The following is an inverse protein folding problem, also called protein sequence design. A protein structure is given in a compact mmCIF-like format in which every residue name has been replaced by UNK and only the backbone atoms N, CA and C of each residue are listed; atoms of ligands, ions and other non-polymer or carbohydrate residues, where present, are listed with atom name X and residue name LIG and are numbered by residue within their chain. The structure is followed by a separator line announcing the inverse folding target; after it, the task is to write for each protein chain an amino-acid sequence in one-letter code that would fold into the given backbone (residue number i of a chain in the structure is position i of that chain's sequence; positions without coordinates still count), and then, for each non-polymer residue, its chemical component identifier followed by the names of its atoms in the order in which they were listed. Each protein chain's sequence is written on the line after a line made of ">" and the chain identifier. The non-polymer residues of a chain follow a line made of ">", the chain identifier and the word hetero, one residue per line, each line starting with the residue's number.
data_IF_320508395085
#
_entry.id   IF_320508395085
#
_cell.length_a   1.000
_cell.length_b   1.000
_cell.length_c   1.000
_cell.angle_alpha   90.00
_cell.angle_beta   90.00
_cell.angle_gamma   90.00
#
_symmetry.space_group_name_H-M   'P 1'
#
loop_
_entity.id
_entity.type
_entity.pdbx_description
1 polymer ?
#
# COMPACT_ATOMS: atom_id res chain seq x y z
N UNK A 1 0.89 12.92 -18.76
CA UNK A 1 -0.02 12.82 -17.59
C UNK A 1 0.95 12.87 -16.06
N UNK A 2 0.52 13.79 -15.05
CA UNK A 2 0.97 13.85 -14.27
C UNK A 2 0.68 12.44 -13.58
N UNK A 3 2.10 11.91 -12.65
CA UNK A 3 2.54 10.60 -12.32
C UNK A 3 1.73 11.06 -10.88
N UNK A 4 0.80 10.24 -10.42
CA UNK A 4 0.41 10.43 -8.67
C UNK A 4 1.13 9.43 -8.06
N UNK A 5 2.14 9.93 -8.01
CA UNK A 5 3.43 8.73 -7.28
C UNK A 5 3.57 9.39 -5.52
N UNK A 6 3.36 8.92 -4.85
CA UNK A 6 3.38 9.10 -3.20
C UNK A 6 4.85 8.12 -2.78
N UNK A 7 5.68 8.85 -2.53
CA UNK A 7 6.89 7.91 -1.78
C UNK A 7 6.69 8.03 -0.46
N UNK A 8 6.90 7.21 0.36
CA UNK A 8 6.91 6.77 1.97
C UNK A 8 7.75 5.94 2.11
N UNK A 9 8.07 5.92 3.52
CA UNK A 9 8.51 4.39 4.41
C UNK A 9 7.73 4.08 5.40
N UNK A 10 7.32 3.36 5.32
CA UNK A 10 6.49 2.65 6.84
C UNK A 10 7.09 1.10 6.88
N UNK A 11 6.59 0.83 8.17
CA UNK A 11 6.97 -0.43 8.54
C UNK A 11 6.06 -1.56 8.07
N UNK A 12 6.57 -3.03 7.46
CA UNK A 12 5.62 -4.26 7.27
C UNK A 12 5.09 -4.78 8.60
N UNK A 13 3.64 -5.10 8.59
CA UNK A 13 2.98 -5.81 9.54
C UNK A 13 2.61 -7.48 9.00
N UNK A 14 2.44 -8.67 10.22
CA UNK A 14 2.01 -9.32 10.38
C UNK A 14 0.01 -9.31 10.24
N UNK A 15 -0.63 -9.86 9.74
CA UNK A 15 -2.25 -9.55 10.08
C UNK A 15 -2.21 -10.97 10.87
N UNK A 16 -3.02 -10.15 11.95
CA UNK A 16 -3.04 -11.57 13.31
C UNK A 16 -3.63 -12.68 13.11
N UNK A 17 -4.90 -13.07 12.19
CA UNK A 17 -5.43 -13.87 12.34
C UNK A 17 -5.39 -14.81 10.72
N UNK A 18 -4.78 -14.53 9.50
CA UNK A 18 -4.11 -15.52 8.52
C UNK A 18 -2.83 -14.90 8.38
N UNK A 19 -2.07 -16.02 9.22
CA UNK A 19 -0.83 -16.30 9.05
C UNK A 19 0.20 -16.56 7.66
N UNK A 20 0.38 -15.46 7.24
CA UNK A 20 1.14 -15.10 5.49
C UNK A 20 1.08 -13.88 4.81
N UNK A 21 -0.15 -12.91 5.07
CA UNK A 21 -0.75 -12.12 4.71
C UNK A 21 -0.05 -11.11 5.57
N UNK A 22 0.86 -10.13 5.01
CA UNK A 22 1.82 -9.13 5.15
C UNK A 22 1.01 -7.73 5.12
N UNK A 23 1.07 -7.04 5.21
CA UNK A 23 0.22 -5.21 4.65
C UNK A 23 1.71 -4.40 5.43
N UNK A 24 1.07 -3.38 4.56
CA UNK A 24 1.99 -2.15 5.14
C UNK A 24 0.83 -0.86 4.83
N UNK A 25 0.47 0.30 6.32
CA UNK A 25 -0.20 0.98 6.34
C UNK A 25 0.76 2.46 5.44
N UNK A 26 -0.23 3.15 4.52
CA UNK A 26 0.11 4.30 4.27
C UNK A 26 -0.35 5.22 5.06
N UNK A 27 1.18 5.90 6.06
CA UNK A 27 0.52 6.85 6.31
C UNK A 27 -0.64 8.17 6.51
N UNK A 28 -0.90 8.51 7.63
CA UNK A 28 -2.40 9.15 7.54
C UNK A 28 -2.93 10.11 7.09
N UNK A 29 -1.63 10.86 7.01
CA UNK A 29 -1.48 12.17 6.15
C UNK A 29 -1.51 11.86 4.99
N UNK A 30 -0.91 11.03 4.10
CA UNK A 30 -0.91 10.85 2.52
C UNK A 30 -2.29 9.77 2.18
N UNK A 31 -2.87 8.89 3.21
CA UNK A 31 -3.94 8.15 2.73
C UNK A 31 -5.40 9.53 3.00
N UNK A 32 -5.32 9.90 3.64
CA UNK A 32 -6.02 11.46 3.49
C UNK A 32 -6.49 12.39 2.35
N UNK A 33 -4.79 12.69 2.29
CA UNK A 33 -4.80 13.05 0.92
C UNK A 33 -5.06 12.33 -0.74
N UNK A 34 -4.74 11.05 -0.85
CA UNK A 34 -5.44 10.48 -1.44
C UNK A 34 -7.12 9.91 -1.45
N UNK A 35 -7.60 9.62 -0.79
CA UNK A 35 -9.14 9.65 -0.37
C UNK A 35 -9.64 11.12 -0.80
N UNK A 36 -9.27 12.30 -0.40
CA UNK A 36 -9.49 13.70 -0.68
C UNK A 36 -9.35 13.75 -2.58
N UNK A 37 -8.44 13.43 -3.04
CA UNK A 37 -8.37 13.47 -4.10
C UNK A 37 -8.76 12.30 -5.19
N UNK A 38 -8.98 10.93 -5.13
CA UNK A 38 -9.20 9.98 -5.70
C UNK A 38 -10.28 8.83 -5.02
N UNK A 39 -10.92 9.42 -3.61
CA UNK A 39 -12.32 8.70 -3.46
C UNK A 39 -13.04 8.38 -4.05
N UNK A 40 -13.31 9.20 -4.87
CA UNK A 40 -14.43 9.08 -5.62
C UNK A 40 -14.52 8.30 -7.36
N UNK A 41 -12.99 8.07 -7.19
CA UNK A 41 -12.97 6.83 -8.21
C UNK A 41 -12.43 5.35 -7.29
N UNK A 42 -12.47 5.38 -6.42
CA UNK A 42 -12.57 4.07 -6.13
C UNK A 42 -13.60 3.08 -6.06
N UNK A 43 -12.93 2.08 -6.33
CA UNK A 43 -13.73 0.81 -6.32
C UNK A 43 -14.27 -0.48 -5.88
N UNK A 44 -15.25 -1.29 -5.81
CA UNK A 44 -15.82 -1.98 -4.59
C UNK A 44 -15.42 -1.38 -3.25
N UNK A 45 -15.28 -2.12 -2.66
CA UNK A 45 -15.50 -1.95 -0.62
C UNK A 45 -14.11 -0.93 -0.93
N UNK A 46 -13.73 0.19 -1.82
CA UNK A 46 -13.35 1.51 -1.41
C UNK A 46 -12.36 1.19 -2.28
N UNK A 47 -11.66 0.70 -2.89
CA UNK A 47 -10.22 0.15 -2.78
C UNK A 47 -9.59 0.79 -4.20
N UNK A 48 -8.48 1.45 -4.60
CA UNK A 48 -7.92 2.02 -5.41
C UNK A 48 -6.51 1.67 -6.11
N UNK A 49 -6.73 1.25 -7.61
CA UNK A 49 -5.61 0.41 -7.95
C UNK A 49 -4.69 1.83 -8.07
N UNK A 50 -3.30 0.73 -7.79
CA UNK A 50 -2.14 1.63 -7.65
C UNK A 50 -0.74 0.59 -8.22
N UNK A 51 0.27 1.63 -8.52
CA UNK A 51 1.47 0.17 -9.39
C UNK A 51 2.35 1.21 -7.83
N UNK A 52 2.89 -0.24 -7.38
CA UNK A 52 3.91 -0.02 -6.08
C UNK A 52 4.99 -0.37 -6.92
N UNK A 53 5.82 0.26 -6.25
CA UNK A 53 7.68 0.15 -6.32
C UNK A 53 7.91 0.33 -4.79
N UNK A 54 8.76 -1.09 -4.78
CA UNK A 54 9.80 -1.23 -3.44
C UNK A 54 10.73 -2.01 -4.13
N UNK A 55 12.24 -1.28 -3.78
CA UNK A 55 13.53 -1.90 -3.85
C UNK A 55 13.33 -1.85 -5.52
N UNK A 56 13.82 -3.27 -6.43
CA UNK A 56 13.64 -3.15 -7.44
C UNK A 56 12.42 -4.30 -8.20
N UNK A 57 11.77 -3.95 -7.18
CA UNK A 57 10.36 -4.89 -7.94
C UNK A 57 9.35 -4.14 -8.04
N UNK A 58 8.55 -4.09 -8.84
CA UNK A 58 7.29 -3.24 -9.45
C UNK A 58 5.78 -4.21 -9.72
N UNK A 59 4.47 -3.80 -9.35
CA UNK A 59 3.51 -4.48 -9.75
C UNK A 59 2.85 -3.89 -9.48
N UNK A 60 1.31 -4.34 -10.29
CA UNK A 60 0.00 -3.18 -9.75
C UNK A 60 -1.05 -4.12 -9.08
N UNK A 61 -1.19 -3.40 -8.62
CA UNK A 61 -2.12 -4.31 -6.97
C UNK A 61 -3.57 -2.95 -6.62
N UNK A 62 -3.59 -3.35 -5.34
CA UNK A 62 -4.49 -2.12 -5.18
C UNK A 62 -4.33 -1.91 -3.67
N UNK A 63 -4.43 -0.46 -3.25
CA UNK A 63 -4.87 0.17 -1.68
C UNK A 63 -6.42 0.03 -1.14
N UNK A 64 -6.74 -0.69 0.02
CA UNK A 64 -7.45 -0.72 1.10
C UNK A 64 -8.05 0.11 2.02
N UNK A 65 -9.02 0.51 2.42
CA UNK A 65 -9.36 1.83 3.41
C UNK A 65 -9.70 0.85 4.34
N UNK A 66 -9.03 0.98 5.59
CA UNK A 66 -9.48 0.51 7.04
C UNK A 66 -9.52 1.65 7.95
N UNK A 67 -10.70 1.01 8.33
CA UNK A 67 -11.45 1.65 9.02
C UNK A 67 -11.02 2.09 10.73
N UNK A 68 -10.69 0.77 11.02
CA UNK A 68 -9.59 0.74 12.61
C UNK A 68 -7.93 1.25 12.61
N UNK A 69 -8.07 1.43 11.27
CA UNK A 69 -6.16 2.26 11.36
C UNK A 69 -6.63 3.73 10.79
N UNK A 70 -8.00 4.06 10.09
CA UNK A 70 -8.00 5.15 9.95
C UNK A 70 -7.26 5.43 8.46
N UNK A 71 -6.67 4.92 7.94
CA UNK A 71 -5.42 4.49 6.64
C UNK A 71 -5.69 3.48 5.18
N UNK A 72 -5.35 3.87 4.48
CA UNK A 72 -5.07 3.01 3.68
C UNK A 72 -4.01 2.15 3.74
N UNK A 73 -4.50 0.01 3.70
CA UNK A 73 -3.63 -0.90 3.79
C UNK A 73 -2.98 -1.25 2.76
N UNK A 74 -1.97 -1.26 2.42
CA UNK A 74 -1.72 -2.26 0.87
C UNK A 74 -1.12 -3.59 1.34
N UNK A 75 -1.90 -4.71 0.65
CA UNK A 75 -1.04 -6.25 0.85
C UNK A 75 -0.05 -6.70 0.06
N UNK A 76 0.83 -7.17 0.70
CA UNK A 76 2.48 -7.61 0.51
C UNK A 76 2.69 -8.75 -0.61
N UNK A 77 2.42 -8.89 -1.32
CA UNK A 77 2.52 -10.79 -1.95
C UNK A 77 4.09 -11.04 -1.58
N UNK A 78 3.89 -12.58 -0.94
CA UNK A 78 5.06 -13.15 -0.82
C UNK A 78 6.22 -13.28 -1.57
N UNK A 79 5.82 -13.19 -2.99
CA UNK A 79 7.03 -13.55 -3.88
C UNK A 79 7.52 -12.01 -3.89
N UNK A 80 6.94 -10.93 -3.82
CA UNK A 80 8.11 -9.60 -3.46
C UNK A 80 8.64 -9.30 -2.48
N UNK A 81 7.73 -9.84 -1.04
CA UNK A 81 9.04 -10.34 0.40
C UNK A 81 10.24 -10.67 -0.19
N UNK A 82 10.10 -11.90 -0.25
CA UNK A 82 11.22 -13.06 -0.84
C UNK A 82 12.12 -12.38 -1.88
N UNK A 83 11.84 -11.28 -2.69
CA UNK A 83 12.56 -11.37 -3.47
C UNK A 83 13.42 -9.44 -2.87
N UNK A 84 12.59 -8.69 -2.44
CA UNK A 84 13.02 -7.89 -1.87
C UNK A 84 14.26 -7.90 -0.26
N UNK A 85 14.25 -9.42 0.10
CA UNK A 85 14.23 -9.67 1.27
C UNK A 85 13.53 -9.19 2.70
N UNK A 86 12.13 -8.67 2.33
CA UNK A 86 11.23 -8.26 3.75
C UNK A 86 10.89 -8.93 4.46
N UNK A 87 10.89 -8.75 5.98
CA UNK A 87 10.35 -9.47 6.97
C UNK A 87 9.08 -8.88 7.33
N UNK A 88 8.15 -9.10 8.73
CA UNK A 88 7.38 -8.40 9.63
C UNK A 88 8.85 -7.62 10.32
N UNK A 89 8.18 -6.32 10.36
CA UNK A 89 8.94 -5.35 11.43
C UNK A 89 9.33 -4.08 10.74
N UNK A 90 10.14 -4.74 9.20
CA UNK A 90 11.08 -3.94 9.17
C UNK A 90 10.52 -2.61 8.26
N UNK A 91 11.20 -1.47 7.51
CA UNK A 91 10.98 -0.22 8.03
C UNK A 91 11.02 0.11 6.26
N UNK A 92 10.68 -0.12 5.67
CA UNK A 92 10.83 -0.17 4.23
C UNK A 92 10.22 0.93 3.06
N UNK A 93 11.36 1.18 2.02
CA UNK A 93 10.75 2.24 1.07
C UNK A 93 9.81 2.19 0.08
N UNK A 94 8.47 2.65 -0.26
CA UNK A 94 7.80 2.45 -1.33
C UNK A 94 7.32 3.75 -1.56
N UNK A 95 6.73 3.06 -3.06
CA UNK A 95 6.60 4.12 -4.16
C UNK A 95 4.94 3.86 -4.90
N UNK A 96 4.21 4.57 -4.46
CA UNK A 96 2.77 4.33 -4.77
C UNK A 96 2.03 5.46 -6.40
N UNK A 97 1.96 4.57 -7.07
CA UNK A 97 1.06 5.13 -8.02
C UNK A 97 -0.08 5.28 -8.08
N UNK A 98 -0.56 6.16 -8.19
CA UNK A 98 -2.25 5.94 -8.60
C UNK A 98 -2.68 5.66 -9.50
N UNK A 99 -3.65 4.88 -9.91
CA UNK A 99 -3.58 4.68 -11.53
C UNK A 99 -5.28 4.88 -11.58
N UNK A 100 -5.68 5.53 -10.84
CA UNK A 100 -7.41 6.35 -11.01
C UNK A 100 -7.87 7.18 -11.76
#
# INVERSE_FOLDING_TARGET
>A
MPKHVYKMKTSVWLYPDMAGWHFLTVPKTKSAEIKARFGAKAKGWGSLPVNVTIGASKWKTSIFPDKKAGAYLLPLKAGVRKKEEIAAGDAISVSLEILA
#
